data_IF_014735428702
#
_entry.id   IF_014735428702
#
_cell.length_a   1.000
_cell.length_b   1.000
_cell.length_c   1.000
_cell.angle_alpha   90.00
_cell.angle_beta   90.00
_cell.angle_gamma   90.00
#
_symmetry.space_group_name_H-M   'P 1'
#
loop_
_entity.id
_entity.type
_entity.pdbx_description
1 polymer ?
#
# COMPACT_ATOMS: atom_id res chain seq x y z
N UNK A 1 25.97 -16.07 21.59
CA UNK A 1 25.09 -17.01 20.63
C UNK A 1 23.97 -17.10 21.20
N UNK A 2 23.54 -17.01 22.61
CA UNK A 2 22.31 -17.59 22.46
C UNK A 2 21.31 -15.85 22.94
N UNK A 3 22.24 -14.94 23.24
CA UNK A 3 21.41 -13.96 22.94
C UNK A 3 21.16 -13.30 21.55
N UNK A 4 21.91 -13.49 20.35
CA UNK A 4 21.69 -13.19 18.94
C UNK A 4 20.15 -14.14 18.18
N UNK A 5 20.25 -15.44 19.16
CA UNK A 5 19.19 -16.04 18.55
C UNK A 5 17.57 -15.64 19.35
N UNK A 6 17.95 -15.24 20.66
CA UNK A 6 16.75 -14.71 21.58
C UNK A 6 16.28 -13.86 20.43
N UNK A 7 16.91 -12.43 20.10
CA UNK A 7 16.77 -10.79 19.37
C UNK A 7 16.41 -11.61 18.22
N UNK A 8 16.94 -12.28 17.18
CA UNK A 8 16.01 -12.95 15.96
C UNK A 8 14.85 -13.80 15.91
N UNK A 9 14.73 -14.72 17.24
CA UNK A 9 13.40 -15.05 17.32
C UNK A 9 12.65 -14.02 17.84
N UNK A 10 12.85 -12.58 18.41
CA UNK A 10 11.87 -11.91 19.17
C UNK A 10 11.15 -10.99 17.34
N UNK A 11 12.53 -10.49 17.32
CA UNK A 11 12.29 -10.21 15.50
C UNK A 11 11.21 -11.00 14.91
N UNK A 12 11.42 -11.86 14.54
CA UNK A 12 10.80 -12.93 13.70
C UNK A 12 8.88 -12.65 14.24
N UNK A 13 9.06 -13.06 15.86
CA UNK A 13 7.46 -13.33 16.22
C UNK A 13 6.77 -12.10 16.44
N UNK A 14 7.51 -10.72 16.39
CA UNK A 14 6.90 -9.40 16.21
C UNK A 14 6.41 -8.96 14.67
N UNK A 15 7.39 -9.40 13.62
CA UNK A 15 6.93 -9.56 12.51
C UNK A 15 5.50 -10.41 11.89
N UNK A 16 5.75 -11.72 12.65
CA UNK A 16 4.43 -12.56 12.24
C UNK A 16 3.41 -12.11 13.23
N UNK A 17 3.39 -11.27 14.43
CA UNK A 17 2.19 -10.61 14.70
C UNK A 17 1.81 -9.74 13.84
N UNK A 18 2.37 -8.82 13.47
CA UNK A 18 2.22 -7.39 12.92
C UNK A 18 1.49 -7.87 11.39
N UNK A 19 1.93 -9.34 10.74
CA UNK A 19 1.78 -9.21 9.18
C UNK A 19 0.63 -10.37 9.59
N UNK A 20 0.07 -11.05 10.82
CA UNK A 20 -1.25 -11.26 11.35
C UNK A 20 -2.49 -10.63 11.70
N UNK A 21 -1.88 -9.47 12.04
CA UNK A 21 -3.21 -7.90 12.61
C UNK A 21 -3.44 -7.35 11.01
N UNK A 22 -2.90 -7.48 10.14
CA UNK A 22 -3.15 -7.15 8.61
C UNK A 22 -3.42 -7.88 7.71
N UNK A 23 -3.79 -9.84 8.33
CA UNK A 23 -3.84 -10.71 7.05
C UNK A 23 -5.50 -10.52 6.49
N UNK A 24 -5.66 -11.27 5.34
CA UNK A 24 -6.52 -11.42 5.08
C UNK A 24 -7.82 -11.78 6.18
N UNK A 25 -8.99 -11.19 6.00
CA UNK A 25 -10.24 -11.08 6.76
C UNK A 25 -10.03 -10.32 8.19
N UNK A 26 -9.00 -9.81 8.37
CA UNK A 26 -8.90 -8.57 9.62
C UNK A 26 -9.45 -7.47 8.76
N UNK A 27 -9.68 -6.45 9.84
CA UNK A 27 -9.65 -5.10 9.84
C UNK A 27 -8.29 -4.61 9.79
N UNK A 28 -8.69 -3.40 8.95
CA UNK A 28 -7.25 -2.84 8.49
C UNK A 28 -6.82 -1.23 9.28
N UNK A 29 -6.26 -1.14 9.38
CA UNK A 29 -5.14 -0.44 10.63
C UNK A 29 -5.20 1.27 9.60
N UNK A 30 -5.82 1.96 10.43
CA UNK A 30 -6.11 3.21 10.05
C UNK A 30 -4.62 3.97 10.19
N UNK A 31 -4.04 5.29 9.13
CA UNK A 31 -3.09 5.82 10.33
C UNK A 31 -3.15 7.03 8.82
N UNK A 32 -2.39 7.51 9.04
CA UNK A 32 -2.64 9.42 8.56
C UNK A 32 -0.70 10.12 7.89
N UNK A 33 -0.95 10.65 6.80
CA UNK A 33 0.64 11.01 6.07
C UNK A 33 0.39 12.10 5.80
N UNK A 34 1.29 12.92 5.09
CA UNK A 34 1.07 14.59 3.99
C UNK A 34 1.08 13.68 2.66
N UNK A 35 -0.13 14.38 2.06
CA UNK A 35 0.14 14.51 0.63
C UNK A 35 1.26 14.70 0.15
N UNK A 36 1.82 14.74 -1.18
CA UNK A 36 2.61 15.46 -1.93
C UNK A 36 2.64 17.29 -2.07
N UNK A 37 1.34 17.73 -1.65
CA UNK A 37 1.25 19.09 -1.43
C UNK A 37 1.41 20.02 0.04
N UNK A 38 1.38 18.62 1.33
CA UNK A 38 1.33 18.49 2.53
C UNK A 38 0.54 18.57 3.11
N UNK A 39 -0.76 18.51 3.07
CA UNK A 39 -1.57 18.50 3.34
C UNK A 39 -1.49 16.86 4.27
N UNK A 40 -2.61 16.67 5.31
CA UNK A 40 -2.67 15.65 6.30
C UNK A 40 -3.96 14.61 5.58
N UNK A 41 -3.35 13.48 5.35
CA UNK A 41 -4.79 12.53 4.94
C UNK A 41 -4.89 11.14 5.68
N UNK A 42 -5.68 10.81 5.50
CA UNK A 42 -6.05 9.32 6.35
C UNK A 42 -6.15 8.17 5.53
N UNK A 43 -5.70 7.71 5.47
CA UNK A 43 -6.47 6.23 4.74
C UNK A 43 -8.32 5.75 5.01
N UNK A 44 -8.56 5.86 6.20
CA UNK A 44 -10.15 5.86 5.75
C UNK A 44 -10.64 6.97 5.37
N UNK A 45 -10.20 8.29 5.23
CA UNK A 45 -10.79 9.05 3.92
C UNK A 45 -11.33 8.47 2.71
N UNK A 46 -10.22 7.74 2.14
CA UNK A 46 -10.69 7.08 1.18
C UNK A 46 -11.42 5.48 1.24
N UNK A 47 -11.14 4.90 1.93
CA UNK A 47 -11.97 3.58 2.41
C UNK A 47 -12.97 3.43 2.30
N UNK A 48 -13.93 5.11 3.24
CA UNK A 48 -14.82 5.21 3.03
C UNK A 48 -15.84 5.58 1.89
N UNK A 49 -14.85 5.77 1.15
CA UNK A 49 -15.37 6.63 -0.39
C UNK A 49 -15.59 5.48 -1.37
N UNK A 50 -14.91 4.45 -1.33
CA UNK A 50 -14.77 3.60 -2.38
C UNK A 50 -15.36 1.86 -1.94
N UNK A 51 -15.46 1.01 -2.84
CA UNK A 51 -16.25 0.09 -2.51
C UNK A 51 -14.85 -1.48 -2.25
N UNK A 52 -13.99 -0.97 -3.17
CA UNK A 52 -12.60 -1.37 -2.47
C UNK A 52 -11.63 -0.42 -2.86
N UNK A 53 -10.75 -0.27 -2.17
CA UNK A 53 -9.70 0.30 -1.86
C UNK A 53 -8.02 -0.55 -2.02
N UNK A 54 -7.27 -0.26 -2.85
CA UNK A 54 -5.89 -1.17 -2.83
C UNK A 54 -5.26 -0.02 -2.63
N UNK A 55 -4.45 0.04 -1.37
CA UNK A 55 -3.24 0.26 -0.32
C UNK A 55 -2.00 0.11 -1.53
N UNK A 56 -1.22 1.14 -1.87
CA UNK A 56 -0.13 0.41 -2.79
C UNK A 56 1.18 1.22 -1.85
N UNK A 57 2.12 -0.22 -1.23
CA UNK A 57 3.14 0.25 -0.75
C UNK A 57 4.24 0.58 -1.75
N UNK A 58 5.06 1.93 -2.26
CA UNK A 58 5.48 1.48 -3.23
C UNK A 58 7.08 2.93 -2.81
N UNK A 59 7.71 2.72 -4.03
CA UNK A 59 9.06 4.14 -3.92
C UNK A 59 9.65 4.60 -5.34
N UNK A 60 9.90 5.62 -5.47
CA UNK A 60 10.59 6.28 -6.60
C UNK A 60 11.66 5.57 -6.76
N UNK A 61 12.56 4.72 -5.85
CA UNK A 61 14.01 4.17 -6.17
C UNK A 61 13.63 2.62 -6.21
N UNK A 62 12.44 2.21 -6.58
CA UNK A 62 12.33 0.84 -6.40
C UNK A 62 12.14 0.66 -7.77
N UNK A 63 13.05 -0.66 -8.16
CA UNK A 63 12.43 -1.03 -9.78
C UNK A 63 11.45 -1.68 -10.18
N UNK A 64 11.61 -2.52 -9.36
CA UNK A 64 9.91 -3.97 -9.20
C UNK A 64 8.97 -2.97 -9.02
N UNK A 65 8.83 -1.88 -8.35
CA UNK A 65 7.25 -1.07 -8.36
C UNK A 65 7.25 -0.37 -9.79
N UNK A 66 8.31 -0.01 -10.44
CA UNK A 66 8.06 0.77 -11.41
C UNK A 66 7.75 0.27 -12.58
N UNK A 67 8.07 -1.18 -12.80
CA UNK A 67 7.41 -2.08 -13.28
C UNK A 67 6.06 -2.19 -13.76
N UNK A 68 5.95 -2.38 -12.72
CA UNK A 68 4.85 -3.01 -11.57
C UNK A 68 3.51 -1.93 -12.32
N UNK A 69 4.08 -0.30 -12.06
CA UNK A 69 3.04 0.63 -12.20
C UNK A 69 1.99 0.51 -13.15
N UNK A 70 2.63 -0.10 -14.52
CA UNK A 70 2.00 0.41 -15.78
C UNK A 70 0.62 -0.71 -15.90
N UNK A 71 0.55 -2.23 -14.82
CA UNK A 71 -0.14 -2.81 -14.76
C UNK A 71 -1.06 -2.04 -13.67
N UNK A 72 -0.88 -1.17 -12.29
CA UNK A 72 -1.54 -0.52 -11.60
C UNK A 72 -2.59 0.72 -12.28
N UNK A 73 -1.82 1.17 -13.04
CA UNK A 73 -2.31 2.76 -13.85
C UNK A 73 -3.54 1.87 -15.26
N UNK A 74 -3.42 0.28 -15.45
CA UNK A 74 -4.16 0.32 -16.23
C UNK A 74 -5.60 -0.54 -15.58
N UNK A 75 -5.50 -1.12 -14.36
CA UNK A 75 -6.26 -1.77 -13.23
C UNK A 75 -7.05 -0.48 -12.69
N UNK A 76 -6.58 0.90 -12.50
CA UNK A 76 -7.54 1.88 -11.99
C UNK A 76 -8.13 2.25 -13.15
N UNK A 77 -7.82 2.63 -14.32
CA UNK A 77 -8.36 3.00 -15.36
C UNK A 77 -9.48 1.98 -15.62
N UNK A 78 -9.83 0.76 -15.45
CA UNK A 78 -10.63 -0.12 -15.96
C UNK A 78 -11.83 0.15 -15.02
N UNK A 79 -11.19 -0.12 -13.57
CA UNK A 79 -12.47 -0.17 -12.43
C UNK A 79 -12.50 0.74 -11.70
N UNK A 80 -11.61 2.03 -11.87
CA UNK A 80 -12.19 3.46 -11.22
C UNK A 80 -13.70 3.59 -10.70
N UNK A 81 -14.39 3.39 -12.15
CA UNK A 81 -15.94 4.00 -12.53
C UNK A 81 -17.14 2.86 -11.68
N UNK A 82 -16.05 2.05 -11.50
CA UNK A 82 -16.80 1.04 -10.66
C UNK A 82 -16.92 0.83 -9.16
N UNK A 83 -16.25 1.92 -8.67
CA UNK A 83 -15.83 2.28 -7.35
C UNK A 83 -14.66 1.85 -6.69
N UNK A 84 -13.69 1.52 -8.00
CA UNK A 84 -12.30 1.09 -7.13
C UNK A 84 -11.37 2.21 -6.72
N UNK A 85 -10.66 2.12 -5.86
CA UNK A 85 -9.83 3.61 -5.51
C UNK A 85 -8.32 2.96 -5.09
N UNK A 86 -7.27 3.88 -5.40
CA UNK A 86 -6.31 3.44 -5.09
C UNK A 86 -5.73 4.97 -4.28
N UNK A 87 -4.78 4.21 -2.80
CA UNK A 87 -4.04 5.21 -2.19
C UNK A 87 -2.52 4.36 -2.37
N UNK A 88 -1.71 5.50 -2.90
CA UNK A 88 -0.43 5.16 -2.96
C UNK A 88 0.24 5.83 -1.36
N UNK A 89 0.87 4.72 -0.47
CA UNK A 89 2.40 4.75 0.38
C UNK A 89 3.61 5.05 -0.23
N UNK A 90 4.19 6.11 -0.15
CA UNK A 90 5.54 5.91 -0.51
C UNK A 90 6.53 6.29 0.66
N UNK A 91 7.73 5.29 0.57
CA UNK A 91 8.58 4.81 0.97
C UNK A 91 9.90 5.87 1.25
N UNK A 92 9.48 6.95 0.34
CA UNK A 92 10.63 7.55 -0.31
C UNK A 92 11.37 8.36 1.09
N UNK A 93 12.44 8.94 1.04
CA UNK A 93 13.00 10.11 1.89
C UNK A 93 12.70 11.11 0.66
N UNK A 94 12.92 11.69 -0.08
CA UNK A 94 12.89 12.76 -0.49
C UNK A 94 11.63 13.01 -1.67
N UNK A 95 11.19 14.16 -0.45
CA UNK A 95 9.66 14.45 -1.26
C UNK A 95 9.97 14.94 -3.21
N UNK A 96 11.24 15.87 -3.50
CA UNK A 96 11.03 16.15 -4.84
C UNK A 96 10.76 15.16 -5.89
N UNK A 97 11.71 13.21 -5.79
CA UNK A 97 12.15 12.27 -5.89
C UNK A 97 10.87 11.52 -6.45
N UNK A 98 9.46 11.67 -4.97
CA UNK A 98 8.47 10.90 -5.08
C UNK A 98 7.48 11.60 -6.24
N UNK A 99 7.26 13.22 -5.80
CA UNK A 99 6.86 14.14 -7.05
C UNK A 99 6.85 13.51 -8.49
N UNK A 100 8.32 13.70 -8.56
CA UNK A 100 8.70 13.27 -9.95
C UNK A 100 8.31 12.30 -10.40
N UNK A 101 8.27 11.19 -9.40
CA UNK A 101 7.93 9.53 -9.86
C UNK A 101 6.80 9.36 -10.27
N UNK A 102 5.34 10.48 -9.18
CA UNK A 102 4.22 10.46 -9.46
C UNK A 102 4.18 10.81 -11.10
N UNK A 103 4.44 11.60 -11.51
CA UNK A 103 4.36 12.42 -12.98
C UNK A 103 4.61 11.13 -14.06
N UNK A 104 5.90 10.84 -13.63
CA UNK A 104 6.57 10.26 -14.76
C UNK A 104 6.00 8.61 -14.94
N UNK A 105 5.44 8.23 -13.87
CA UNK A 105 5.17 6.97 -13.85
C UNK A 105 2.84 6.86 -14.17
N UNK A 106 2.62 8.53 -14.45
CA UNK A 106 1.33 8.52 -14.72
C UNK A 106 0.10 8.32 -13.59
N UNK A 107 0.88 8.67 -12.38
CA UNK A 107 -0.45 8.00 -11.21
C UNK A 107 -0.78 9.31 -10.45
N UNK A 108 -2.15 8.82 -11.05
CA UNK A 108 -3.35 9.94 -10.81
C UNK A 108 -4.13 9.59 -9.42
N UNK A 109 -3.76 8.93 -8.63
CA UNK A 109 -4.54 8.43 -7.90
C UNK A 109 -3.98 8.97 -6.49
N UNK A 110 -4.65 9.21 -5.25
CA UNK A 110 -4.23 10.15 -4.17
C UNK A 110 -2.51 9.60 -3.32
N UNK A 111 -2.12 9.78 -2.87
CA UNK A 111 -0.45 9.74 -2.60
C UNK A 111 -0.58 10.37 -1.11
N UNK A 112 0.50 9.48 -0.23
CA UNK A 112 0.57 10.09 1.04
C UNK A 112 2.06 9.16 1.46
N UNK A 113 2.62 10.17 2.41
CA UNK A 113 4.46 9.36 2.94
C UNK A 113 4.64 10.46 4.05
N UNK A 114 5.56 9.73 5.23
CA UNK A 114 5.58 10.06 6.10
C UNK A 114 8.00 10.58 5.84
N UNK A 115 7.98 10.07 4.38
CA UNK A 115 9.28 10.12 3.98
C UNK A 115 10.32 10.05 5.05
N UNK A 116 10.17 8.62 5.32
CA UNK A 116 10.81 8.04 6.36
C UNK A 116 11.47 6.93 5.87
N UNK A 117 11.42 6.61 4.37
CA UNK A 117 12.04 5.31 3.82
C UNK A 117 11.45 3.84 4.66
N UNK A 118 12.22 3.35 4.93
CA UNK A 118 11.95 2.25 5.23
C UNK A 118 11.46 1.85 7.02
N UNK A 119 11.26 3.56 7.61
CA UNK A 119 10.99 3.68 8.62
C UNK A 119 9.30 3.94 8.55
N UNK A 120 8.86 4.22 7.24
CA UNK A 120 7.34 4.71 7.19
C UNK A 120 6.49 3.74 8.05
N UNK A 121 5.56 4.77 8.59
CA UNK A 121 4.36 3.98 10.11
C UNK A 121 3.65 3.25 9.40
N UNK A 122 2.90 3.47 8.09
CA UNK A 122 2.27 2.38 7.48
C UNK A 122 2.75 1.01 6.84
N UNK A 123 3.68 0.94 6.40
CA UNK A 123 4.23 0.05 6.41
C UNK A 123 5.13 -0.65 7.46
N UNK A 124 5.27 -0.43 8.72
CA UNK A 124 5.24 -0.99 10.07
C UNK A 124 4.29 -1.94 10.35
N UNK A 125 3.15 -0.95 10.18
CA UNK A 125 1.98 -1.32 10.73
C UNK A 125 1.24 -2.80 10.10
N UNK A 126 1.31 -2.97 8.43
CA UNK A 126 1.25 -3.61 7.77
C UNK A 126 2.42 -4.70 7.64
N UNK A 127 3.40 -5.01 8.24
CA UNK A 127 4.25 -5.77 8.41
C UNK A 127 4.95 -5.89 6.72
N UNK A 128 5.07 -4.52 5.89
CA UNK A 128 6.17 -4.50 4.89
C UNK A 128 7.03 -4.50 4.92
N UNK A 129 8.28 -5.77 4.39
CA UNK A 129 9.93 -5.89 4.42
C UNK A 129 10.63 -5.64 2.81
N UNK A 130 9.19 -5.67 1.72
CA UNK A 130 9.63 -5.45 0.96
C UNK A 130 8.12 -5.12 -0.11
N UNK A 131 8.80 -4.06 -0.86
CA UNK A 131 7.84 -3.36 -2.17
C UNK A 131 8.29 -4.01 -3.68
N UNK A 132 7.06 -3.77 -4.61
CA UNK A 132 5.59 -3.45 -4.34
C UNK A 132 5.25 -4.11 -3.25
N UNK A 133 4.08 -3.88 -2.49
CA UNK A 133 3.28 -4.46 -1.41
C UNK A 133 1.81 -3.86 -1.55
N UNK A 134 0.57 -4.84 -1.45
CA UNK A 134 -0.22 -4.13 -1.82
C UNK A 134 -1.30 -4.90 -0.95
N UNK A 135 -2.00 -3.87 -0.51
CA UNK A 135 -3.48 -4.56 0.66
C UNK A 135 -4.92 -4.00 -0.17
N UNK A 136 -5.54 -4.90 -0.48
CA UNK A 136 -7.04 -4.64 -1.16
C UNK A 136 -7.94 -4.39 0.03
N UNK A 137 -8.91 -3.47 0.40
CA UNK A 137 -9.80 -3.48 1.58
C UNK A 137 -11.25 -3.01 1.25
N UNK A 138 -12.23 -3.84 1.51
CA UNK A 138 -13.33 -3.30 1.17
C UNK A 138 -14.04 -2.28 1.83
N UNK A 139 -15.15 -1.78 1.46
CA UNK A 139 -15.75 -0.35 2.00
C UNK A 139 -16.05 -0.47 3.51
N UNK A 140 -16.21 -1.85 3.96
CA UNK A 140 -16.49 -1.85 5.35
C UNK A 140 -15.07 -1.82 6.49
N UNK A 141 -13.88 -1.71 5.82
CA UNK A 141 -12.77 -2.24 6.16
C UNK A 141 -12.43 -3.63 6.02
N UNK A 142 -12.42 -4.09 5.86
CA UNK A 142 -12.35 -5.84 5.49
C UNK A 142 -10.85 -6.14 5.17
N UNK A 143 -9.78 -6.49 5.05
CA UNK A 143 -8.62 -7.09 4.31
C UNK A 143 -9.34 -8.02 3.44
N UNK A 144 -9.00 -8.39 1.84
CA UNK A 144 -10.00 -8.66 1.17
C UNK A 144 -8.75 -9.52 0.53
N UNK A 145 -7.69 -8.56 0.03
CA UNK A 145 -6.52 -9.60 -0.49
C UNK A 145 -5.58 -8.80 0.06
N UNK A 146 -4.36 -9.48 -0.66
CA UNK A 146 -2.79 -8.81 -0.41
C UNK A 146 -1.63 -9.33 -1.25
N UNK A 147 -0.82 -8.33 -1.38
CA UNK A 147 0.22 -8.81 -2.25
C UNK A 147 -0.22 -8.85 -3.76
N UNK A 148 -1.38 -8.25 -4.29
CA UNK A 148 -1.71 -8.28 -6.09
C UNK A 148 -0.74 -7.74 -6.49
N UNK A 149 -0.28 -8.74 -7.75
CA UNK A 149 0.51 -8.25 -8.81
C UNK A 149 0.19 -8.56 -10.13
N UNK A 150 0.66 -7.42 -10.75
CA UNK A 150 0.45 -8.04 -12.43
C UNK A 150 -1.30 -8.18 -12.89
N UNK A 151 -1.70 -9.19 -13.47
CA UNK A 151 -3.27 -9.40 -14.15
C UNK A 151 -3.96 -9.85 -12.29
N UNK A 152 -3.41 -10.10 -11.55
CA UNK A 152 -3.65 -10.39 -10.78
C UNK A 152 -5.11 -9.71 -9.80
N UNK A 153 -4.57 -8.32 -10.18
CA UNK A 153 -5.19 -7.48 -9.48
C UNK A 153 -6.49 -6.87 -10.35
N UNK A 154 -6.22 -7.34 -11.49
CA UNK A 154 -7.60 -7.34 -12.70
C UNK A 154 -8.59 -8.28 -12.51
N UNK A 155 -7.73 -9.63 -12.03
CA UNK A 155 -8.71 -10.52 -11.90
C UNK A 155 -9.54 -10.41 -10.62
N UNK A 156 -8.84 -10.03 -9.58
CA UNK A 156 -9.38 -9.93 -8.48
C UNK A 156 -10.67 -9.01 -8.48
N UNK A 157 -10.23 -8.00 -9.29
CA UNK A 157 -11.55 -6.93 -8.95
C UNK A 157 -12.77 -7.11 -10.00
N UNK A 158 -12.08 -8.06 -10.85
CA UNK A 158 -13.35 -8.86 -12.09
C UNK A 158 -14.15 -9.39 -11.82
N UNK A 159 -13.42 -10.29 -10.13
CA UNK A 159 -14.44 -10.92 -9.18
C UNK A 159 -15.12 -10.30 -8.43
N UNK A 160 -14.82 -8.82 -7.37
CA UNK A 160 -15.29 -8.45 -6.85
C UNK A 160 -16.42 -7.59 -7.24
N UNK A 161 -16.11 -6.97 -7.98
CA UNK A 161 -16.98 -5.65 -9.08
C UNK A 161 -17.48 -6.42 -10.26
N UNK A 162 -18.21 -7.45 -10.49
CA UNK A 162 -18.78 -8.19 -11.47
C UNK A 162 -20.29 -6.75 -11.61
#
# INVERSE_FOLDING_TARGET
RVLFRSERINKLKAHIETSEKTAVGQKYIDFSMQTPEGETVSLSDFVSKNKYTLIDFWASWCGPCRKEMPNVVEAYKAFKDKGFGIVGVSLDENADKWKEAITALNITWPQMSDLQGWNNAGAKLYGVNSIPATVLVDQEGTIVARNLRGDAIKSKLNELLK
#
